data_IF_457797160369
#
_entry.id   IF_457797160369
#
_cell.length_a   1.000
_cell.length_b   1.000
_cell.length_c   1.000
_cell.angle_alpha   90.00
_cell.angle_beta   90.00
_cell.angle_gamma   90.00
#
_symmetry.space_group_name_H-M   'P 1'
#
loop_
_entity.id
_entity.type
_entity.pdbx_description
1 polymer ?
#
# COMPACT_ATOMS: atom_id res chain seq x y z
N UNK A 1 -7.05 7.78 -21.04
CA UNK A 1 -6.08 7.95 -20.46
C UNK A 1 -6.45 7.20 -19.50
N UNK A 2 -7.84 6.92 -18.83
CA UNK A 2 -8.06 6.04 -17.79
C UNK A 2 -7.14 4.82 -17.75
N UNK A 3 -6.88 4.13 -18.77
CA UNK A 3 -6.24 2.62 -18.47
C UNK A 3 -4.73 2.67 -17.67
N UNK A 4 -4.48 3.98 -18.13
CA UNK A 4 -2.97 4.24 -17.52
C UNK A 4 -3.36 4.25 -15.79
N UNK A 5 -4.10 5.37 -15.77
CA UNK A 5 -4.61 5.53 -14.03
C UNK A 5 -4.74 4.53 -13.38
N UNK A 6 -5.99 3.49 -14.20
CA UNK A 6 -6.47 2.24 -12.94
C UNK A 6 -5.27 0.89 -13.45
N UNK A 7 -4.24 0.94 -14.10
CA UNK A 7 -3.10 0.04 -14.52
C UNK A 7 -1.86 0.57 -12.89
N UNK A 8 -2.03 2.07 -12.61
CA UNK A 8 -0.57 2.45 -11.69
C UNK A 8 -2.07 2.07 -10.98
N UNK A 9 -3.00 2.00 -10.13
CA UNK A 9 -3.55 2.27 -9.26
C UNK A 9 -3.26 0.24 -8.56
N UNK A 10 -3.87 -0.12 -9.70
CA UNK A 10 -3.41 -1.96 -9.33
C UNK A 10 -1.94 -2.60 -8.87
N UNK A 11 -1.03 -1.67 -10.15
CA UNK A 11 0.32 -1.77 -9.54
C UNK A 11 0.64 -1.58 -8.32
N UNK A 12 0.44 -0.60 -7.66
CA UNK A 12 0.91 0.19 -6.46
C UNK A 12 0.05 0.22 -5.29
N UNK A 13 -1.53 -0.57 -5.46
CA UNK A 13 -1.96 -1.30 -4.88
C UNK A 13 -1.11 -3.10 -4.48
N UNK A 14 -1.10 -3.45 -5.28
CA UNK A 14 -0.82 -4.55 -5.14
C UNK A 14 0.90 -4.60 -4.65
N UNK A 15 1.43 -4.16 -5.40
CA UNK A 15 3.08 -3.64 -4.53
C UNK A 15 2.54 -3.41 -3.19
N UNK A 16 2.18 -2.33 -2.61
CA UNK A 16 2.09 -2.10 -0.64
C UNK A 16 1.82 -3.49 -0.15
N UNK A 17 0.89 -4.47 -1.38
CA UNK A 17 0.46 -5.53 -0.50
C UNK A 17 1.20 -6.44 -0.54
N UNK A 18 2.52 -6.93 -1.63
CA UNK A 18 3.19 -7.77 -1.41
C UNK A 18 4.60 -7.13 -0.05
N UNK A 19 4.76 -5.76 -0.11
CA UNK A 19 5.78 -5.03 0.93
C UNK A 19 5.32 -5.80 2.05
N UNK A 20 4.25 -5.91 2.70
CA UNK A 20 2.99 -6.38 3.54
C UNK A 20 3.60 -7.56 3.76
N UNK A 21 3.46 -8.59 3.04
CA UNK A 21 3.74 -9.91 2.68
C UNK A 21 5.25 -9.96 2.95
N UNK A 22 5.96 -9.21 2.73
CA UNK A 22 7.75 -10.15 2.77
C UNK A 22 8.03 -9.16 4.52
N UNK A 23 7.08 -8.05 4.88
CA UNK A 23 7.18 -7.87 6.53
C UNK A 23 7.09 -8.97 7.15
N UNK A 24 5.96 -9.37 6.91
CA UNK A 24 4.94 -10.47 7.77
C UNK A 24 5.85 -11.90 7.74
N UNK A 25 6.26 -11.90 6.97
CA UNK A 25 6.94 -12.96 5.91
C UNK A 25 5.95 -14.42 5.98
N UNK A 26 4.90 -14.08 6.03
CA UNK A 26 3.81 -14.82 5.34
C UNK A 26 2.48 -14.31 4.25
N UNK A 27 2.07 -15.03 3.54
CA UNK A 27 0.91 -14.51 2.86
C UNK A 27 -0.57 -14.22 3.78
N UNK A 28 -1.92 -13.58 3.07
CA UNK A 28 -2.39 -13.09 2.81
C UNK A 28 -3.37 -14.79 3.38
N UNK A 29 -4.01 -15.39 4.29
CA UNK A 29 -4.62 -16.30 5.31
C UNK A 29 -3.54 -17.84 4.80
N UNK A 30 -2.70 -17.18 5.12
CA UNK A 30 -1.68 -18.74 5.18
C UNK A 30 -1.02 -18.84 6.94
N UNK A 31 -1.41 -20.18 7.07
CA UNK A 31 -1.40 -20.71 8.45
C UNK A 31 0.08 -20.65 9.12
N UNK A 32 1.17 -19.92 8.20
CA UNK A 32 2.49 -19.75 8.64
C UNK A 32 2.35 -18.42 9.45
N UNK A 33 1.42 -17.70 9.52
CA UNK A 33 0.94 -16.78 9.79
C UNK A 33 0.43 -16.59 11.56
N UNK A 34 -0.11 -17.89 11.94
CA UNK A 34 -0.96 -18.07 13.01
C UNK A 34 0.02 -18.20 14.21
N UNK A 35 -0.67 -17.20 15.41
CA UNK A 35 0.74 -17.31 16.76
C UNK A 35 1.97 -16.86 16.89
N UNK A 36 1.81 -15.93 15.30
CA UNK A 36 3.41 -15.37 15.36
C UNK A 36 3.62 -14.04 16.06
N UNK A 37 2.94 -13.30 16.94
CA UNK A 37 2.28 -11.90 17.77
C UNK A 37 1.98 -10.79 16.52
N UNK A 38 2.15 -10.84 15.69
CA UNK A 38 1.76 -9.51 14.36
C UNK A 38 0.92 -10.82 13.44
N UNK A 39 -0.27 -10.00 12.85
CA UNK A 39 -1.09 -10.11 12.10
C UNK A 39 -1.70 -8.96 11.07
N UNK A 40 -1.85 -9.53 9.98
CA UNK A 40 -2.73 -8.43 9.25
C UNK A 40 -4.12 -7.64 9.78
N UNK A 41 -4.24 -6.28 9.50
CA UNK A 41 -5.25 -5.59 10.25
C UNK A 41 -5.58 -4.97 9.03
N UNK A 42 -6.40 -5.20 8.03
CA UNK A 42 -6.72 -4.53 7.18
C UNK A 42 -5.71 -3.95 6.29
N UNK A 43 -6.95 -2.39 5.92
CA UNK A 43 -6.08 -1.65 5.10
C UNK A 43 -6.76 -0.28 5.11
N UNK A 44 -6.33 1.33 5.19
CA UNK A 44 -7.02 2.19 4.89
C UNK A 44 -6.81 3.30 3.60
N UNK A 45 -7.70 3.26 2.98
CA UNK A 45 -7.52 4.39 1.29
C UNK A 45 -7.20 5.25 1.68
N UNK A 46 -6.36 5.59 0.84
CA UNK A 46 -5.36 7.37 0.66
C UNK A 46 -5.57 7.50 -0.79
N UNK A 47 -5.98 8.72 -1.20
CA UNK A 47 -6.22 9.63 -2.54
C UNK A 47 -4.84 9.94 -3.00
N UNK A 48 -4.46 10.18 -3.83
CA UNK A 48 -3.18 10.38 -4.32
C UNK A 48 -3.78 11.09 -5.68
N UNK A 49 -2.87 12.36 -5.86
CA UNK A 49 -2.74 13.04 -6.71
C UNK A 49 -1.68 13.02 -7.83
N UNK A 50 -1.96 12.47 -8.77
CA UNK A 50 -0.87 12.17 -9.85
C UNK A 50 -1.28 12.85 -11.15
N UNK A 51 0.36 12.77 -12.25
CA UNK A 51 -0.11 13.56 -13.48
C UNK A 51 -1.32 12.95 -14.60
N UNK A 52 -1.90 11.64 -14.10
CA UNK A 52 -2.62 10.65 -14.98
C UNK A 52 -3.86 11.04 -14.16
N UNK A 53 -3.99 11.51 -13.25
CA UNK A 53 -5.09 12.11 -12.24
C UNK A 53 -5.39 11.50 -10.61
N UNK A 54 -6.30 11.72 -10.21
CA UNK A 54 -6.83 10.94 -8.82
C UNK A 54 -6.40 9.54 -8.65
N UNK A 55 -5.83 8.51 -8.01
CA UNK A 55 -5.68 7.07 -7.60
C UNK A 55 -6.32 6.95 -6.40
N UNK A 56 -7.15 6.03 -5.90
CA UNK A 56 -6.77 5.59 -4.90
C UNK A 56 -6.54 4.34 -4.46
N UNK A 57 -5.40 4.66 -3.34
CA UNK A 57 -4.13 3.14 -2.83
C UNK A 57 -5.04 2.67 -2.14
N UNK A 58 -5.11 1.83 -1.64
CA UNK A 58 -5.10 1.09 0.09
C UNK A 58 -3.57 0.73 0.92
N UNK A 59 -3.50 1.44 1.52
CA UNK A 59 -2.31 0.86 2.77
C UNK A 59 -2.57 -0.17 3.37
N UNK A 60 -1.61 -1.17 3.42
CA UNK A 60 -2.12 -2.29 4.34
C UNK A 60 -1.72 -1.94 5.38
N UNK A 61 -1.89 -2.60 6.30
CA UNK A 61 -1.75 -2.60 7.90
C UNK A 61 -1.10 -3.88 8.56
N UNK A 62 -0.04 -4.20 9.68
CA UNK A 62 -0.17 -4.95 10.53
C UNK A 62 -1.13 -4.40 12.19
N UNK A 63 -1.04 -5.47 12.59
CA UNK A 63 -2.15 -5.36 14.34
C UNK A 63 -1.08 -4.71 15.07
N UNK A 64 0.36 -4.65 14.88
CA UNK A 64 1.52 -3.85 15.95
C UNK A 64 1.63 -2.35 15.63
N UNK A 65 1.09 -2.06 14.59
CA UNK A 65 1.47 -0.93 13.96
C UNK A 65 2.92 -0.76 13.55
N UNK A 66 3.54 -2.16 13.17
CA UNK A 66 4.84 -1.35 13.17
C UNK A 66 5.72 -1.92 11.66
N UNK A 67 4.84 -1.86 10.87
CA UNK A 67 4.83 -1.93 9.31
C UNK A 67 4.57 -0.64 8.45
N UNK A 68 5.89 0.15 8.18
CA UNK A 68 6.01 1.33 7.53
C UNK A 68 6.20 0.86 5.95
N UNK A 69 5.39 1.92 5.09
CA UNK A 69 5.43 1.71 3.40
C UNK A 69 6.74 2.01 3.38
N UNK A 70 7.78 1.97 2.41
CA UNK A 70 8.77 2.56 1.89
C UNK A 70 8.74 3.47 0.93
N UNK A 71 7.47 3.06 -0.26
CA UNK A 71 6.81 3.76 -1.27
C UNK A 71 6.72 5.33 -1.03
N UNK A 72 5.74 5.17 -0.11
CA UNK A 72 5.31 6.68 0.11
C UNK A 72 5.39 7.39 1.35
N UNK A 73 6.28 8.41 1.13
CA UNK A 73 6.46 9.31 2.54
C UNK A 73 4.76 9.86 3.48
N UNK A 74 4.84 9.39 4.83
CA UNK A 74 3.49 9.93 5.20
C UNK A 74 2.86 11.02 4.83
N UNK A 75 1.73 11.47 4.98
CA UNK A 75 0.83 12.74 4.85
C UNK A 75 0.92 13.30 3.30
N UNK A 76 1.87 13.04 2.82
CA UNK A 76 2.15 13.45 1.24
C UNK A 76 1.34 13.08 -0.15
N UNK A 77 0.28 13.71 -0.42
CA UNK A 77 -0.73 13.19 -1.11
C UNK A 77 -0.67 13.83 -2.75
N UNK A 78 0.77 14.70 -2.94
CA UNK A 78 0.82 15.31 -4.19
C UNK A 78 2.14 14.43 -4.84
N UNK A 79 1.90 13.58 -5.97
CA UNK A 79 3.04 13.08 -6.80
C UNK A 79 3.03 13.34 -7.80
N UNK A 80 1.77 14.57 -8.62
CA UNK A 80 1.76 15.21 -9.39
C UNK A 80 2.28 16.22 -9.98
N UNK A 81 3.34 16.94 -8.96
CA UNK A 81 3.94 18.09 -9.11
C UNK A 81 5.69 17.76 -8.45
N UNK A 82 6.10 17.73 -9.53
CA UNK A 82 7.96 17.93 -9.33
C UNK A 82 8.14 19.13 -10.00
N UNK A 83 7.75 20.07 -9.80
CA UNK A 83 8.07 21.24 -9.64
C UNK A 83 8.38 21.90 -8.31
N UNK A 84 9.65 21.91 -8.14
CA UNK A 84 11.20 22.83 -7.39
C UNK A 84 11.85 23.57 -8.46
#
# INVERSE_FOLDING_TARGET
>A
MDLFRNELETMLNTLLFAELTEFLSYDKYDVSGYNTGNSRNGYYERSLHTIFGNITIKIPRDRLGQFQNKLLTPYNRNFGNLEK
#
